data_IF_442015699564
#
_entry.id   IF_442015699564
#
_cell.length_a   1.000
_cell.length_b   1.000
_cell.length_c   1.000
_cell.angle_alpha   90.00
_cell.angle_beta   90.00
_cell.angle_gamma   90.00
#
_symmetry.space_group_name_H-M   'P 1'
#
loop_
_entity.id
_entity.type
_entity.pdbx_description
1 polymer ?
#
# COMPACT_ATOMS: atom_id res chain seq x y z
N UNK A 1 79.83 17.78 3.53
CA UNK A 1 78.75 18.74 3.13
C UNK A 1 78.28 18.47 1.61
N UNK A 2 77.04 18.10 1.79
CA UNK A 2 76.30 17.99 0.50
C UNK A 2 75.87 16.29 0.12
N UNK A 3 75.12 15.96 0.49
CA UNK A 3 74.26 14.71 -0.36
C UNK A 3 73.84 14.72 -1.80
N UNK A 4 73.95 13.91 -2.07
CA UNK A 4 73.50 13.80 -3.00
C UNK A 4 73.06 12.15 -3.75
N UNK A 5 72.32 11.04 -3.05
CA UNK A 5 72.80 9.59 -3.01
C UNK A 5 71.35 9.20 -4.03
N UNK A 6 71.42 9.20 -5.17
CA UNK A 6 70.27 8.39 -6.23
C UNK A 6 69.98 7.02 -5.76
N UNK A 7 68.45 6.70 -5.43
CA UNK A 7 68.40 5.07 -5.44
C UNK A 7 66.97 5.07 -6.08
N UNK A 8 66.76 4.39 -7.07
CA UNK A 8 65.76 3.90 -7.51
C UNK A 8 65.26 2.85 -6.96
N UNK A 9 63.87 3.18 -6.96
CA UNK A 9 62.51 2.49 -6.06
C UNK A 9 61.54 2.01 -7.15
N UNK A 10 61.44 0.62 -6.80
CA UNK A 10 61.08 -0.45 -8.12
C UNK A 10 59.23 -0.13 -8.21
N UNK A 11 58.99 -0.13 -9.37
CA UNK A 11 57.67 -0.25 -9.86
C UNK A 11 56.74 -1.48 -9.11
N UNK A 12 56.00 -1.14 -8.23
CA UNK A 12 54.97 -2.36 -8.05
C UNK A 12 53.66 -1.89 -8.56
N UNK A 13 53.20 -2.41 -9.68
CA UNK A 13 51.67 -2.10 -9.90
C UNK A 13 51.02 -2.81 -9.37
N UNK A 14 50.28 -2.21 -8.94
CA UNK A 14 49.05 -2.35 -7.78
C UNK A 14 47.80 -2.64 -9.09
N UNK A 15 47.29 -3.58 -9.29
CA UNK A 15 46.10 -3.37 -10.63
C UNK A 15 44.49 -3.19 -9.43
N UNK A 16 44.01 -2.33 -9.86
CA UNK A 16 43.09 -1.85 -9.54
C UNK A 16 41.74 -2.42 -10.32
N UNK A 17 41.39 -3.90 -10.27
CA UNK A 17 40.10 -4.30 -10.81
C UNK A 17 38.99 -2.64 -10.45
N UNK A 18 38.62 -2.31 -11.38
CA UNK A 18 37.61 -1.37 -11.49
C UNK A 18 36.38 -2.50 -12.05
N UNK A 19 35.45 -2.84 -10.54
CA UNK A 19 34.47 -3.00 -10.50
C UNK A 19 33.41 -1.96 -11.26
N UNK A 20 32.95 -2.44 -12.69
CA UNK A 20 31.90 -1.60 -13.33
C UNK A 20 30.26 -1.64 -12.67
N UNK A 21 30.33 -0.85 -12.27
CA UNK A 21 28.81 -0.45 -11.64
C UNK A 21 27.84 -0.43 -12.81
N UNK A 22 27.06 -1.54 -12.98
CA UNK A 22 26.14 -1.07 -14.11
C UNK A 22 25.22 -0.05 -14.04
N UNK A 23 25.96 1.11 -14.38
CA UNK A 23 24.73 2.19 -14.45
C UNK A 23 23.70 1.87 -15.90
N UNK A 24 22.87 1.36 -15.84
CA UNK A 24 21.70 1.50 -16.77
C UNK A 24 21.17 2.93 -17.04
N UNK A 25 22.16 3.33 -18.39
CA UNK A 25 21.61 4.60 -18.99
C UNK A 25 19.51 4.55 -19.12
N UNK A 26 19.24 5.06 -18.14
CA UNK A 26 17.74 5.46 -18.20
C UNK A 26 18.03 6.20 -19.80
N UNK A 27 17.68 5.93 -20.60
CA UNK A 27 17.68 6.97 -21.60
C UNK A 27 16.21 7.43 -22.08
N UNK A 28 15.93 8.73 -21.82
CA UNK A 28 14.78 9.50 -21.65
C UNK A 28 13.49 9.25 -21.98
N UNK A 29 12.72 8.35 -21.66
CA UNK A 29 11.60 7.90 -22.99
C UNK A 29 10.16 8.79 -21.87
N UNK A 30 9.55 8.64 -22.83
CA UNK A 30 8.23 9.85 -22.65
C UNK A 30 7.34 9.12 -21.47
N UNK A 31 6.67 9.95 -20.79
CA UNK A 31 5.96 9.28 -19.70
C UNK A 31 5.06 7.97 -20.39
N UNK A 32 4.35 7.33 -19.53
CA UNK A 32 3.14 6.28 -19.72
C UNK A 32 2.41 6.35 -19.69
N UNK A 33 1.90 7.35 -18.83
CA UNK A 33 0.53 8.09 -19.09
C UNK A 33 0.35 9.43 -20.04
N UNK A 34 -0.15 9.25 -21.37
CA UNK A 34 -0.76 10.17 -22.49
C UNK A 34 -1.79 10.97 -22.33
N UNK A 35 -2.54 10.52 -21.42
CA UNK A 35 -4.20 11.54 -21.51
C UNK A 35 -3.88 12.73 -20.72
N UNK A 36 -4.87 13.68 -21.30
CA UNK A 36 -4.52 15.04 -20.04
C UNK A 36 -5.18 14.83 -19.06
N UNK A 37 -4.16 15.49 -18.11
CA UNK A 37 -4.46 15.76 -16.60
C UNK A 37 -6.06 16.00 -16.48
N UNK A 38 -6.93 15.79 -15.45
CA UNK A 38 -7.94 15.74 -14.80
C UNK A 38 -8.18 17.74 -14.12
N UNK A 39 -6.94 18.11 -14.20
CA UNK A 39 -6.37 19.43 -13.28
C UNK A 39 -5.60 19.38 -14.11
N UNK A 40 -4.89 21.09 -14.16
CA UNK A 40 -3.60 21.89 -14.43
C UNK A 40 -3.01 22.29 -13.04
N UNK A 41 -2.81 20.82 -11.94
CA UNK A 41 -1.85 21.55 -11.23
C UNK A 41 -0.54 21.20 -11.01
N UNK A 42 0.32 22.42 -10.38
CA UNK A 42 1.93 21.77 -10.62
C UNK A 42 2.42 20.81 -9.62
N UNK A 43 3.10 20.07 -10.09
CA UNK A 43 4.27 19.27 -8.84
C UNK A 43 4.94 20.13 -8.04
N UNK A 44 5.18 19.81 -6.94
CA UNK A 44 6.00 20.58 -6.05
C UNK A 44 7.52 20.55 -6.44
N UNK A 45 7.91 19.41 -7.41
CA UNK A 45 9.45 19.01 -7.54
C UNK A 45 9.73 18.43 -9.21
N UNK A 46 10.22 18.56 -9.55
CA UNK A 46 10.17 17.93 -11.07
C UNK A 46 10.35 16.49 -11.09
N UNK A 47 9.78 15.84 -11.44
CA UNK A 47 9.36 14.53 -11.50
C UNK A 47 8.28 13.77 -10.60
N UNK A 48 7.51 14.42 -10.01
CA UNK A 48 6.67 14.04 -9.12
C UNK A 48 5.60 13.57 -9.64
N UNK A 49 5.35 13.64 -10.92
CA UNK A 49 4.17 13.20 -11.66
C UNK A 49 4.69 12.87 -12.87
N UNK A 50 3.95 11.93 -14.21
CA UNK A 50 4.53 11.59 -15.07
C UNK A 50 6.24 11.40 -15.63
N UNK A 51 6.28 10.80 -14.29
CA UNK A 51 8.13 10.20 -14.59
C UNK A 51 7.76 9.46 -16.10
N UNK A 52 9.31 9.31 -16.16
CA UNK A 52 10.12 8.76 -18.07
C UNK A 52 9.17 7.26 -17.80
N UNK A 53 9.07 6.83 -18.75
CA UNK A 53 8.71 5.48 -18.84
C UNK A 53 10.12 4.24 -18.39
N UNK A 54 9.86 3.43 -18.11
CA UNK A 54 10.70 1.98 -18.10
C UNK A 54 9.97 0.91 -18.75
N UNK A 55 10.68 -0.03 -19.15
CA UNK A 55 10.26 -1.61 -19.51
C UNK A 55 11.31 -2.71 -18.67
N UNK A 56 10.85 -3.36 -18.73
CA UNK A 56 11.02 -4.81 -17.72
C UNK A 56 11.63 -5.45 -18.68
N UNK A 57 12.73 -5.99 -19.20
CA UNK A 57 13.61 -6.86 -19.71
C UNK A 57 13.55 -8.18 -19.86
N UNK A 58 13.36 -8.55 -18.81
CA UNK A 58 13.22 -10.33 -17.95
C UNK A 58 12.18 -10.27 -18.85
N UNK A 59 11.75 -11.46 -19.44
CA UNK A 59 10.60 -12.47 -20.15
C UNK A 59 9.84 -12.78 -19.02
N UNK A 60 8.51 -12.73 -18.81
CA UNK A 60 7.92 -12.51 -17.58
C UNK A 60 6.76 -14.12 -18.69
N UNK A 61 6.34 -14.59 -17.53
CA UNK A 61 5.37 -15.94 -17.65
C UNK A 61 3.87 -15.31 -16.37
N UNK A 62 2.69 -14.92 -17.30
CA UNK A 62 1.91 -14.36 -16.77
C UNK A 62 0.49 -15.86 -16.73
N UNK A 63 0.33 -16.28 -15.95
CA UNK A 63 -0.67 -17.51 -15.18
C UNK A 63 -1.68 -16.91 -14.67
N UNK A 64 -2.82 -17.27 -14.50
CA UNK A 64 -4.31 -17.07 -13.83
C UNK A 64 -4.38 -18.40 -13.47
N UNK A 65 -4.13 -18.37 -11.89
CA UNK A 65 -4.21 -19.45 -10.97
C UNK A 65 -5.77 -19.70 -10.85
N UNK A 66 -6.76 -18.86 -10.43
CA UNK A 66 -8.05 -19.44 -9.93
C UNK A 66 -8.89 -18.18 -10.84
N UNK A 67 -10.02 -18.26 -10.99
CA UNK A 67 -11.07 -17.34 -12.10
C UNK A 67 -12.46 -17.50 -10.90
N UNK A 68 -12.51 -17.65 -10.07
CA UNK A 68 -13.74 -18.32 -9.52
C UNK A 68 -14.12 -17.47 -7.55
N UNK A 69 -12.96 -16.46 -7.50
CA UNK A 69 -13.37 -15.90 -6.21
C UNK A 69 -14.39 -14.60 -5.90
N UNK A 70 -14.82 -14.72 -4.85
CA UNK A 70 -15.95 -13.72 -5.13
C UNK A 70 -15.56 -12.38 -4.50
N UNK A 71 -15.54 -11.84 -5.29
CA UNK A 71 -15.35 -10.17 -4.87
C UNK A 71 -13.90 -9.82 -3.75
N UNK A 72 -12.93 -10.73 -4.21
CA UNK A 72 -11.82 -11.15 -3.31
C UNK A 72 -11.17 -9.62 -2.86
N UNK A 73 -10.73 -9.37 -1.86
CA UNK A 73 -10.29 -7.73 -1.45
C UNK A 73 -8.65 -7.88 -0.78
N UNK A 74 -8.42 -8.82 0.06
CA UNK A 74 -6.59 -8.67 0.52
C UNK A 74 -5.81 -10.33 0.37
N UNK A 75 -4.99 -10.75 -0.30
CA UNK A 75 -4.14 -11.72 0.18
C UNK A 75 -3.13 -11.99 0.70
N UNK A 76 -2.73 -12.71 1.93
CA UNK A 76 -2.13 -13.28 2.36
C UNK A 76 -1.59 -14.90 1.98
N UNK A 77 -0.01 -14.52 2.24
CA UNK A 77 0.23 -16.27 2.10
C UNK A 77 0.92 -16.57 3.00
N UNK A 78 0.51 -18.35 3.47
CA UNK A 78 0.17 -19.06 4.06
C UNK A 78 1.32 -19.45 4.15
N UNK A 79 2.36 -19.98 5.50
CA UNK A 79 3.62 -20.97 5.42
C UNK A 79 3.79 -21.72 4.68
N UNK A 80 2.73 -22.38 4.23
CA UNK A 80 2.84 -24.09 3.16
C UNK A 80 2.75 -23.17 1.95
N UNK A 81 3.06 -22.02 1.26
CA UNK A 81 2.72 -21.67 0.17
C UNK A 81 1.39 -21.25 -0.50
N UNK A 82 0.69 -22.08 0.17
CA UNK A 82 -0.97 -21.21 -0.26
C UNK A 82 -1.75 -19.97 -0.14
N UNK A 83 -2.50 -19.37 -0.21
CA UNK A 83 -3.09 -18.04 0.26
C UNK A 83 -4.61 -17.92 0.90
N UNK A 84 -4.26 -16.82 2.23
CA UNK A 84 -6.31 -16.83 3.09
C UNK A 84 -6.06 -15.58 1.58
N UNK A 85 -7.41 -15.17 1.58
CA UNK A 85 -8.14 -14.28 0.67
C UNK A 85 -9.16 -14.65 1.23
N UNK A 86 -9.26 -12.90 1.69
CA UNK A 86 -10.96 -12.27 2.36
C UNK A 86 -11.62 -11.93 0.61
N UNK A 87 -12.79 -12.10 1.12
CA UNK A 87 -13.81 -11.62 0.14
C UNK A 87 -14.97 -10.74 0.96
N UNK A 88 -15.28 -9.72 0.27
CA UNK A 88 -16.14 -8.60 0.71
C UNK A 88 -17.40 -8.68 1.04
N UNK A 89 -18.03 -10.19 1.22
CA UNK A 89 -19.17 -10.97 1.95
C UNK A 89 -19.20 -11.03 3.17
N UNK A 90 -17.71 -11.18 3.34
CA UNK A 90 -17.91 -11.51 5.14
C UNK A 90 -17.07 -13.21 5.18
N UNK A 91 -16.79 -13.90 4.32
CA UNK A 91 -15.29 -14.74 4.26
C UNK A 91 -14.48 -14.85 3.66
N UNK A 92 -13.81 -15.59 4.18
CA UNK A 92 -12.39 -15.89 3.63
C UNK A 92 -12.28 -16.97 3.41
N UNK A 93 -11.25 -17.36 2.12
CA UNK A 93 -10.86 -18.89 1.35
C UNK A 93 -9.55 -18.62 1.58
N UNK A 94 -9.09 -20.17 1.69
CA UNK A 94 -8.20 -20.83 1.63
C UNK A 94 -7.63 -21.50 0.40
N UNK A 95 -6.67 -20.66 -0.61
CA UNK A 95 -6.47 -21.11 -1.89
C UNK A 95 -5.20 -22.33 -1.39
N UNK A 96 -4.40 -23.32 -2.17
CA UNK A 96 -3.16 -24.35 -2.67
C UNK A 96 -1.94 -23.00 -3.25
N UNK A 97 -1.32 -23.59 -3.03
CA UNK A 97 -0.01 -22.42 -4.09
C UNK A 97 -0.04 -22.83 -5.43
N UNK A 98 -0.88 -23.69 -6.06
CA UNK A 98 -1.70 -23.99 -7.31
C UNK A 98 -2.88 -23.08 -7.71
N UNK A 99 -3.08 -22.17 -6.32
CA UNK A 99 -4.54 -22.05 -6.76
C UNK A 99 -5.79 -22.53 -6.77
N UNK A 100 -5.38 -23.62 -6.30
CA UNK A 100 -6.66 -24.84 -6.52
C UNK A 100 -7.66 -24.11 -4.97
N UNK A 101 -9.19 -24.06 -4.65
CA UNK A 101 -9.75 -23.95 -3.78
C UNK A 101 -9.89 -25.13 -2.68
N UNK A 102 -9.02 -24.69 -1.80
CA UNK A 102 -8.94 -25.85 -0.48
C UNK A 102 -10.36 -25.62 0.44
N UNK A 103 -10.48 -24.46 1.17
CA UNK A 103 -11.24 -24.32 2.02
C UNK A 103 -12.02 -23.17 1.92
N UNK A 104 -12.73 -22.46 2.59
CA UNK A 104 -13.79 -21.16 2.85
C UNK A 104 -14.18 -21.31 4.23
N UNK A 105 -13.56 -20.63 4.71
CA UNK A 105 -13.78 -20.05 6.49
C UNK A 105 -15.42 -19.20 6.69
N UNK A 106 -16.23 -19.16 7.34
CA UNK A 106 -17.61 -18.75 7.86
C UNK A 106 -17.24 -18.37 9.07
N UNK A 107 -18.41 -17.36 9.81
CA UNK A 107 -18.37 -17.06 11.03
C UNK A 107 -17.93 -16.41 11.45
N UNK A 108 -17.19 -15.22 10.53
CA UNK A 108 -16.57 -14.08 10.87
C UNK A 108 -17.53 -12.66 11.58
N UNK A 109 -17.50 -12.05 12.21
CA UNK A 109 -18.56 -10.93 12.54
C UNK A 109 -19.61 -10.55 11.14
N UNK A 110 -20.03 -9.98 11.24
CA UNK A 110 -21.33 -9.21 10.49
C UNK A 110 -20.56 -8.05 9.83
N UNK A 111 -20.17 -7.95 8.20
CA UNK A 111 -20.02 -6.93 7.77
C UNK A 111 -21.17 -6.45 6.98
N UNK A 112 -21.02 -4.90 6.86
CA UNK A 112 -21.58 -4.54 5.84
C UNK A 112 -20.75 -4.23 4.13
N UNK A 113 -21.29 -4.74 3.87
CA UNK A 113 -20.27 -5.07 2.37
C UNK A 113 -20.83 -4.40 0.70
N UNK A 114 -21.46 -3.23 1.69
CA UNK A 114 -21.97 -2.25 0.33
C UNK A 114 -21.08 -1.14 0.09
N UNK A 115 -21.19 -0.33 -1.51
CA UNK A 115 -19.98 -0.06 -1.35
C UNK A 115 -18.83 -0.01 -1.58
N UNK A 116 -17.97 0.52 -0.98
CA UNK A 116 -16.76 -0.05 -0.54
C UNK A 116 -16.35 -0.92 0.67
N UNK A 117 -17.25 -1.10 1.35
CA UNK A 117 -17.04 -1.75 2.90
C UNK A 117 -17.12 -3.55 2.42
N UNK A 118 -17.15 -4.21 3.51
CA UNK A 118 -16.86 -5.59 3.16
C UNK A 118 -15.48 -6.36 4.60
N UNK A 119 -15.48 -7.49 4.71
CA UNK A 119 -14.48 -7.84 5.11
C UNK A 119 -13.44 -7.38 4.00
N UNK A 120 -12.15 -6.74 4.46
CA UNK A 120 -11.31 -5.66 4.07
C UNK A 120 -10.21 -6.85 3.98
N UNK A 121 -8.97 -5.86 5.00
CA UNK A 121 -7.73 -6.06 4.59
C UNK A 121 -7.51 -8.19 5.79
N UNK A 122 -6.10 -8.24 5.33
CA UNK A 122 -6.18 -9.77 6.11
C UNK A 122 -4.67 -9.94 6.10
N UNK A 123 -3.83 -9.85 7.30
CA UNK A 123 -2.67 -10.08 7.24
C UNK A 123 -1.98 -11.18 8.68
N UNK A 124 -1.40 -12.05 8.31
CA UNK A 124 -0.90 -13.34 9.14
C UNK A 124 0.05 -12.55 10.26
N UNK A 125 0.10 -12.69 11.30
CA UNK A 125 1.02 -12.39 12.57
C UNK A 125 2.21 -12.97 12.11
N UNK A 126 3.38 -12.36 12.18
CA UNK A 126 4.80 -12.68 11.99
C UNK A 126 5.44 -14.03 12.50
N UNK A 127 4.47 -14.61 13.72
CA UNK A 127 4.71 -15.82 14.16
C UNK A 127 3.21 -16.75 13.98
N UNK A 128 2.63 -16.86 13.05
CA UNK A 128 2.30 -17.44 12.51
C UNK A 128 2.15 -18.67 12.49
N UNK A 129 3.41 -18.97 12.07
CA UNK A 129 3.64 -20.53 12.26
C UNK A 129 3.52 -21.31 13.68
N UNK A 130 3.66 -20.36 14.46
CA UNK A 130 3.43 -20.56 16.06
C UNK A 130 2.62 -20.95 16.59
N UNK A 131 1.98 -19.23 16.34
CA UNK A 131 0.27 -18.57 17.43
C UNK A 131 -0.97 -18.93 16.55
N UNK A 132 -0.97 -19.37 14.72
CA UNK A 132 -1.50 -19.14 13.76
C UNK A 132 -2.88 -17.86 14.01
N UNK A 133 -2.12 -16.88 14.58
CA UNK A 133 -3.20 -15.71 14.78
C UNK A 133 -2.94 -15.10 13.07
N UNK A 134 -4.39 -14.61 13.01
CA UNK A 134 -4.61 -13.69 11.76
C UNK A 134 -5.47 -12.37 12.33
N UNK A 135 -5.14 -11.41 11.49
CA UNK A 135 -5.78 -9.51 12.07
C UNK A 135 -6.59 -10.12 10.71
N UNK A 136 -7.51 -8.86 10.51
CA UNK A 136 -8.44 -9.00 9.72
C UNK A 136 -9.26 -7.17 9.59
N UNK A 137 -9.48 -6.64 8.80
CA UNK A 137 -10.40 -5.39 8.79
C UNK A 137 -11.50 -5.26 8.08
N UNK A 138 -13.02 -5.04 8.73
CA UNK A 138 -13.95 -4.71 8.05
C UNK A 138 -15.13 -3.88 8.12
N UNK A 139 -15.82 -3.62 7.37
CA UNK A 139 -16.77 -2.63 7.68
C UNK A 139 -18.17 -3.33 8.76
N UNK A 140 -17.99 -2.63 10.35
CA UNK A 140 -18.60 -3.04 11.17
C UNK A 140 -20.27 -2.08 11.00
N UNK A 141 -21.32 -2.83 10.84
CA UNK A 141 -22.21 -1.96 11.25
C UNK A 141 -22.79 -1.68 12.76
N UNK A 142 -23.06 -0.25 12.59
CA UNK A 142 -23.57 0.30 14.14
C UNK A 142 -25.16 0.64 14.13
N UNK A 143 -25.49 0.82 15.15
CA UNK A 143 -26.89 1.42 15.59
C UNK A 143 -27.23 2.41 14.34
N UNK A 144 -25.83 3.47 14.07
CA UNK A 144 -25.84 4.57 13.20
C UNK A 144 -25.13 4.39 12.47
N UNK A 145 -25.05 4.21 11.26
CA UNK A 145 -24.23 4.13 10.19
C UNK A 145 -22.80 2.94 10.42
N UNK A 146 -21.98 2.97 9.94
CA UNK A 146 -20.97 2.26 9.77
C UNK A 146 -19.38 2.34 10.15
N UNK A 147 -18.78 1.58 10.53
CA UNK A 147 -17.27 2.29 10.83
C UNK A 147 -16.19 1.05 10.48
N UNK A 148 -15.19 1.24 10.35
CA UNK A 148 -14.35 0.38 9.92
C UNK A 148 -13.66 -0.14 11.77
N UNK A 149 -13.35 -1.53 11.58
CA UNK A 149 -13.44 -2.22 12.86
C UNK A 149 -12.08 -3.02 12.50
N UNK A 150 -10.98 -3.24 13.49
CA UNK A 150 -10.23 -4.50 13.05
C UNK A 150 -10.48 -5.41 13.97
N UNK A 151 -9.79 -6.57 13.73
CA UNK A 151 -10.44 -7.90 14.60
C UNK A 151 -9.19 -9.28 14.42
N UNK A 152 -8.85 -9.89 15.52
CA UNK A 152 -8.04 -10.56 15.50
C UNK A 152 -8.69 -12.04 16.00
N UNK A 153 -7.91 -13.10 15.42
CA UNK A 153 -8.43 -14.74 15.85
C UNK A 153 -7.53 -15.69 15.62
N UNK A 154 -7.19 -16.89 15.78
CA UNK A 154 -6.60 -17.98 15.65
C UNK A 154 -6.94 -18.87 14.63
N UNK A 155 -6.67 -19.13 13.32
CA UNK A 155 -6.77 -19.96 12.10
C UNK A 155 -6.88 -21.19 12.97
N UNK A 156 -8.17 -22.09 12.51
CA UNK A 156 -7.95 -23.45 13.22
C UNK A 156 -6.97 -24.40 12.43
N UNK A 157 -6.63 -25.53 13.49
CA UNK A 157 -5.58 -26.28 12.30
C UNK A 157 -6.24 -26.64 11.45
N UNK A 158 -7.11 -26.98 11.07
CA UNK A 158 -7.75 -27.72 9.57
C UNK A 158 -8.07 -26.76 8.64
N UNK A 159 -7.69 -25.35 8.76
CA UNK A 159 -8.14 -24.27 8.25
C UNK A 159 -9.50 -23.75 7.69
N UNK A 160 -10.85 -24.49 8.70
CA UNK A 160 -11.98 -23.83 8.26
C UNK A 160 -12.63 -22.94 9.39
N UNK A 161 -12.23 -22.54 10.30
CA UNK A 161 -12.47 -21.54 11.02
C UNK A 161 -12.17 -20.72 11.97
N UNK A 162 -12.02 -18.90 12.27
CA UNK A 162 -11.40 -18.30 13.04
C UNK A 162 -11.84 -18.59 14.31
N UNK A 163 -11.40 -19.08 15.38
CA UNK A 163 -11.28 -19.53 17.03
C UNK A 163 -10.30 -17.84 17.44
N UNK A 164 -11.43 -18.09 18.78
CA UNK A 164 -11.26 -16.48 20.01
C UNK A 164 -11.23 -15.19 19.38
N UNK A 165 -11.95 -14.79 18.22
CA UNK A 165 -12.65 -14.12 17.80
C UNK A 165 -12.90 -12.88 18.68
N UNK A 166 -11.75 -11.69 18.74
CA UNK A 166 -12.10 -10.17 19.39
C UNK A 166 -11.57 -9.23 18.61
N UNK A 167 -12.38 -8.18 18.65
CA UNK A 167 -12.56 -6.72 18.00
C UNK A 167 -11.43 -6.22 18.63
N UNK A 168 -10.36 -5.92 18.59
CA UNK A 168 -9.32 -4.80 19.31
C UNK A 168 -9.52 -3.30 18.69
N UNK A 169 -9.87 -2.91 17.52
CA UNK A 169 -9.51 -1.70 17.42
C UNK A 169 -11.11 -1.24 16.38
N UNK A 170 -12.11 -0.09 16.60
CA UNK A 170 -12.50 0.76 16.15
C UNK A 170 -12.73 1.65 15.65
N UNK A 171 -12.67 2.37 14.21
CA UNK A 171 -12.37 3.64 13.78
C UNK A 171 -13.45 4.87 13.70
N UNK A 172 -13.40 5.69 14.76
CA UNK A 172 -14.56 6.53 15.32
C UNK A 172 -14.41 8.18 14.67
N UNK A 173 -15.63 8.79 14.24
CA UNK A 173 -17.10 8.14 14.39
C UNK A 173 -17.24 7.37 13.43
N UNK A 174 -18.34 6.18 13.48
CA UNK A 174 -19.40 6.08 12.64
C UNK A 174 -19.73 6.94 11.45
N UNK A 175 -20.31 6.60 10.25
CA UNK A 175 -20.80 7.54 9.41
C UNK A 175 -21.71 6.68 8.18
N UNK A 176 -22.64 7.28 7.94
CA UNK A 176 -24.08 6.46 6.94
C UNK A 176 -23.16 6.27 5.50
N UNK A 177 -22.42 6.89 5.32
CA UNK A 177 -21.40 6.83 3.68
C UNK A 177 -20.69 5.38 3.85
N UNK A 178 -20.55 4.63 2.55
CA UNK A 178 -20.43 3.45 2.09
C UNK A 178 -18.91 3.94 1.83
N UNK A 179 -18.05 4.80 1.74
CA UNK A 179 -17.04 5.02 0.81
C UNK A 179 -15.72 4.95 1.90
N UNK A 180 -14.81 4.87 1.18
CA UNK A 180 -13.57 5.48 1.72
C UNK A 180 -13.17 4.79 3.63
N UNK A 181 -12.79 3.05 3.32
CA UNK A 181 -12.23 2.60 4.84
C UNK A 181 -11.29 2.84 4.91
N UNK A 182 -10.17 3.20 3.49
CA UNK A 182 -8.58 2.48 3.64
C UNK A 182 -8.16 1.13 4.11
N UNK A 183 -7.87 0.76 5.17
CA UNK A 183 -8.38 -0.58 6.00
C UNK A 183 -6.98 -1.73 5.86
N UNK A 184 -5.58 -1.11 5.22
CA UNK A 184 -4.70 -1.87 5.32
C UNK A 184 -3.93 -1.89 6.87
N UNK A 185 -3.34 -3.22 7.20
CA UNK A 185 -2.93 -3.62 8.64
C UNK A 185 -1.31 -4.41 7.73
N UNK A 186 -0.59 -3.65 8.66
CA UNK A 186 1.02 -4.32 8.56
C UNK A 186 1.61 -4.50 9.84
N UNK A 187 2.26 -5.23 9.77
CA UNK A 187 3.39 -5.34 10.99
C UNK A 187 4.22 -4.57 10.84
N UNK A 188 5.18 -3.44 11.85
CA UNK A 188 6.03 -3.13 12.12
C UNK A 188 7.27 -4.13 12.51
N UNK A 189 8.51 -3.91 12.39
CA UNK A 189 9.56 -4.79 13.23
C UNK A 189 9.39 -4.87 14.39
N UNK A 190 8.95 -4.23 15.07
CA UNK A 190 9.15 -4.75 16.68
C UNK A 190 7.49 -5.36 17.11
N UNK A 191 7.10 -5.98 16.09
CA UNK A 191 5.27 -7.13 15.93
C UNK A 191 4.44 -5.77 16.49
N UNK A 192 3.93 -4.26 16.06
CA UNK A 192 2.81 -3.68 16.52
C UNK A 192 1.86 -3.63 15.13
N UNK A 193 1.13 -2.88 14.94
CA UNK A 193 0.46 -2.84 14.00
C UNK A 193 0.22 -1.36 13.21
N UNK A 194 0.77 -0.90 11.82
CA UNK A 194 0.64 -0.28 11.64
C UNK A 194 -1.09 -0.18 11.26
N UNK A 195 -2.31 0.59 10.87
CA UNK A 195 -3.88 0.25 10.44
C UNK A 195 -3.78 1.78 9.36
N UNK A 196 -4.08 1.38 8.18
CA UNK A 196 -4.56 3.04 7.25
C UNK A 196 -6.18 3.14 7.69
N UNK A 197 -7.00 3.95 7.84
CA UNK A 197 -8.17 4.58 7.58
C UNK A 197 -8.52 6.02 7.04
N UNK A 198 -9.60 5.57 6.38
CA UNK A 198 -10.32 6.86 5.58
C UNK A 198 -11.07 7.45 5.78
N UNK A 199 -11.04 8.81 4.95
CA UNK A 199 -12.09 9.88 5.63
C UNK A 199 -13.29 9.82 5.66
N UNK A 200 -13.92 8.52 4.76
CA UNK A 200 -15.64 8.10 4.58
C UNK A 200 -16.37 9.29 3.71
N UNK A 201 -15.30 10.08 2.75
CA UNK A 201 -16.02 10.53 1.27
C UNK A 201 -17.13 11.91 1.45
N UNK A 202 -17.52 11.75 2.76
CA UNK A 202 -18.83 12.98 3.06
C UNK A 202 -18.51 14.58 2.89
N UNK A 203 -18.64 15.68 2.52
CA UNK A 203 -18.12 16.88 2.47
C UNK A 203 -18.48 17.44 3.51
N UNK A 204 -19.30 16.63 4.27
CA UNK A 204 -19.75 17.13 6.07
C UNK A 204 -18.46 16.49 6.28
N UNK A 205 -17.92 15.24 6.38
CA UNK A 205 -16.86 14.38 7.94
C UNK A 205 -15.77 14.45 7.09
N UNK A 206 -15.44 14.71 5.62
CA UNK A 206 -13.76 14.76 5.00
C UNK A 206 -12.68 15.45 5.86
N UNK A 207 -13.04 16.54 6.62
CA UNK A 207 -12.77 17.52 7.65
C UNK A 207 -12.24 16.76 8.49
N UNK A 208 -12.69 15.75 8.96
CA UNK A 208 -11.88 14.99 9.70
C UNK A 208 -10.58 14.36 10.34
N UNK A 209 -10.20 14.09 8.84
CA UNK A 209 -8.79 14.15 8.18
C UNK A 209 -7.72 14.93 8.77
N UNK A 210 -8.06 16.25 9.46
CA UNK A 210 -7.47 16.87 9.94
C UNK A 210 -7.40 16.81 11.20
N UNK A 211 -8.64 16.19 12.06
CA UNK A 211 -8.60 16.60 13.33
C UNK A 211 -8.07 15.33 14.24
N UNK A 212 -7.29 15.34 15.40
CA UNK A 212 -6.93 14.71 15.97
C UNK A 212 -7.33 13.86 17.11
N UNK A 213 -8.24 14.16 17.29
CA UNK A 213 -9.52 13.76 18.11
C UNK A 213 -10.34 12.59 17.26
N UNK A 214 -10.17 12.49 15.82
CA UNK A 214 -10.84 11.07 15.19
C UNK A 214 -9.76 10.62 14.59
N UNK A 215 -10.44 9.22 14.06
CA UNK A 215 -10.02 7.70 13.83
C UNK A 215 -9.73 7.53 11.91
N UNK A 216 -10.53 9.20 11.22
CA UNK A 216 -10.80 8.60 9.89
C UNK A 216 -9.51 9.77 9.45
N UNK A 217 -9.30 9.05 8.45
CA UNK A 217 -7.71 9.81 7.31
C UNK A 217 -7.23 9.78 7.93
N UNK A 218 -5.94 8.59 8.54
CA UNK A 218 -5.09 8.33 9.64
C UNK A 218 -4.38 7.36 9.29
N UNK A 219 -3.19 7.23 9.66
CA UNK A 219 -2.34 5.86 10.04
C UNK A 219 -2.45 5.75 11.11
N UNK A 220 -2.81 4.50 12.04
CA UNK A 220 -2.79 4.28 13.20
C UNK A 220 -1.48 3.68 14.03
N UNK A 221 -0.83 3.76 14.99
CA UNK A 221 -0.23 2.72 15.78
C UNK A 221 -0.53 2.31 16.49
N UNK A 222 -0.79 0.83 16.53
CA UNK A 222 -1.66 -0.32 17.36
C UNK A 222 -0.59 -1.04 17.92
N UNK A 223 -0.81 -1.67 19.29
CA UNK A 223 -0.55 -3.12 19.60
C UNK A 223 -1.03 -3.94 18.85
N UNK A 224 -0.76 -5.43 19.16
CA UNK A 224 -1.65 -6.27 18.31
C UNK A 224 -2.97 -6.61 19.40
N UNK A 225 -2.98 -5.89 20.81
CA UNK A 225 -4.34 -6.03 21.53
C UNK A 225 -5.44 -4.41 21.09
N UNK A 226 -4.93 -3.85 20.22
CA UNK A 226 -5.28 -2.77 19.67
C UNK A 226 -5.16 -1.23 20.50
N UNK A 227 -4.46 -1.28 21.70
CA UNK A 227 -3.67 -0.28 22.45
C UNK A 227 -3.27 0.71 21.44
N UNK A 228 -2.88 1.92 21.66
CA UNK A 228 -1.84 3.06 21.21
C UNK A 228 -0.27 2.67 22.03
N UNK A 229 0.48 2.51 20.58
CA UNK A 229 2.01 2.12 20.82
C UNK A 229 2.40 3.59 21.85
N UNK A 230 3.37 2.85 22.81
CA UNK A 230 3.76 3.79 24.06
C UNK A 230 4.65 5.16 23.30
N UNK A 231 4.56 6.13 23.90
CA UNK A 231 5.55 7.42 23.41
C UNK A 231 5.06 7.42 21.61
N UNK A 232 4.12 7.38 20.91
CA UNK A 232 3.63 7.85 19.81
C UNK A 232 3.59 9.25 19.96
N UNK A 233 3.43 10.18 18.55
CA UNK A 233 3.67 11.58 18.08
C UNK A 233 2.54 12.50 18.90
N UNK A 234 1.64 11.68 19.23
CA UNK A 234 0.57 12.45 19.84
C UNK A 234 0.35 11.92 21.25
N UNK A 235 1.21 11.18 21.80
CA UNK A 235 0.56 10.44 23.73
C UNK A 235 0.89 11.59 24.53
N UNK A 236 0.99 12.30 24.31
CA UNK A 236 1.39 13.76 25.05
C UNK A 236 -0.28 14.70 24.80
N UNK A 237 -0.63 14.72 24.07
CA UNK A 237 -1.76 15.33 23.61
C UNK A 237 -2.93 15.08 24.26
N UNK A 238 -3.37 15.77 25.33
CA UNK A 238 -4.95 15.77 25.66
C UNK A 238 -6.06 15.36 24.67
N UNK A 239 -5.90 16.20 23.71
CA UNK A 239 -7.19 16.45 22.79
C UNK A 239 -6.89 15.83 21.69
N UNK A 240 -5.62 14.84 21.59
CA UNK A 240 -5.38 13.87 20.36
C UNK A 240 -5.67 12.55 20.61
N UNK A 241 -6.10 11.42 20.06
CA UNK A 241 -6.31 10.00 19.90
C UNK A 241 -4.57 9.58 19.79
N UNK A 242 -4.47 9.14 20.73
CA UNK A 242 -2.74 8.52 21.18
C UNK A 242 -2.57 7.88 20.32
N UNK A 243 -2.95 6.72 19.21
CA UNK A 243 -2.86 5.68 18.53
C UNK A 243 -2.61 6.42 16.90
N UNK A 244 -2.89 7.56 16.90
CA UNK A 244 -2.77 8.53 15.56
C UNK A 244 -0.79 8.54 15.39
N UNK A 245 -0.34 7.94 14.18
CA UNK A 245 1.19 8.03 14.06
C UNK A 245 0.72 9.29 12.87
N UNK A 246 0.04 9.21 11.71
CA UNK A 246 0.42 10.41 11.01
C UNK A 246 -1.22 10.47 10.42
N UNK A 247 -1.47 11.90 9.68
CA UNK A 247 -2.82 12.49 9.64
C UNK A 247 -3.01 12.99 8.53
N UNK A 248 -4.12 13.57 7.93
CA UNK A 248 -4.71 14.69 6.44
C UNK A 248 -4.54 13.48 5.45
N UNK A 249 -4.86 12.11 5.58
CA UNK A 249 -5.22 11.06 4.47
C UNK A 249 -6.48 11.20 3.89
N UNK A 250 -6.80 11.21 2.67
CA UNK A 250 -8.39 10.76 1.83
C UNK A 250 -8.77 9.26 2.03
N UNK A 251 -7.92 8.01 1.36
CA UNK A 251 -7.94 6.75 1.07
C UNK A 251 -6.84 5.90 1.04
N UNK A 252 -6.39 5.79 1.53
CA UNK A 252 -5.01 4.84 1.93
C UNK A 252 -5.17 3.52 1.91
N UNK A 253 -5.71 3.10 0.75
CA UNK A 253 -5.72 1.85 -0.01
C UNK A 253 -4.68 1.23 -0.10
N UNK A 254 -3.35 1.20 -0.18
CA UNK A 254 -2.21 0.70 -0.24
C UNK A 254 -1.22 1.51 0.77
N UNK A 255 -0.65 0.43 1.73
CA UNK A 255 0.54 0.15 2.89
C UNK A 255 1.31 -1.24 2.60
N UNK A 256 2.48 -0.62 3.11
CA UNK A 256 3.68 -1.70 2.83
C UNK A 256 5.10 -0.80 3.60
N UNK A 257 5.73 -1.71 4.38
CA UNK A 257 7.03 -1.19 4.87
C UNK A 257 8.26 -1.72 3.76
N UNK A 258 8.98 -0.63 3.76
CA UNK A 258 10.14 -0.82 2.67
C UNK A 258 10.62 -1.75 3.23
N UNK A 259 11.16 -2.93 2.49
CA UNK A 259 11.94 -4.14 3.26
C UNK A 259 13.65 -4.00 3.04
N UNK A 260 13.84 -2.92 2.77
CA UNK A 260 15.40 -2.33 2.73
C UNK A 260 15.79 -1.14 4.00
N UNK A 261 14.59 -0.36 3.80
CA UNK A 261 14.75 1.20 5.20
C UNK A 261 13.88 0.48 6.41
N UNK A 262 12.84 -0.07 6.15
CA UNK A 262 11.91 -0.33 7.42
C UNK A 262 10.73 0.97 7.26
N UNK A 263 11.16 2.17 5.93
CA UNK A 263 10.10 2.72 6.43
C UNK A 263 8.81 2.55 6.34
N UNK A 264 7.58 2.90 5.96
CA UNK A 264 6.05 3.03 6.08
C UNK A 264 6.02 3.99 4.65
N UNK A 265 5.44 2.86 3.66
CA UNK A 265 5.32 3.53 2.50
C UNK A 265 3.72 3.16 2.21
N UNK A 266 3.14 4.21 1.36
CA UNK A 266 1.55 4.24 1.71
C UNK A 266 1.33 4.75 0.24
N UNK A 267 0.02 4.63 -0.44
CA UNK A 267 -0.80 4.96 -1.57
C UNK A 267 -1.97 4.91 -1.74
N UNK A 268 -2.57 6.20 -1.92
CA UNK A 268 -3.86 6.72 -1.85
C UNK A 268 -5.07 7.01 -3.16
N UNK A 269 -6.13 7.29 -2.82
CA UNK A 269 -7.16 7.52 -3.60
C UNK A 269 -7.00 9.05 -3.76
N UNK A 270 -6.61 9.98 -4.74
CA UNK A 270 -7.09 11.32 -4.71
C UNK A 270 -8.72 11.23 -5.25
N UNK A 271 -9.36 12.42 -5.49
CA UNK A 271 -10.55 12.92 -5.82
C UNK A 271 -10.89 12.53 -7.66
N UNK A 272 -10.85 13.66 -8.08
CA UNK A 272 -10.94 13.37 -9.83
C UNK A 272 -9.07 13.73 -9.94
N UNK A 273 -8.33 12.95 -10.11
CA UNK A 273 -7.07 12.85 -9.97
C UNK A 273 -6.75 12.89 -8.60
N UNK A 274 -4.95 13.23 -8.15
CA UNK A 274 -4.09 13.42 -7.66
C UNK A 274 -4.20 12.42 -6.58
N UNK A 275 -4.07 10.91 -7.35
CA UNK A 275 -3.95 9.40 -6.36
C UNK A 275 -2.41 9.83 -6.11
N UNK A 276 -2.06 9.56 -4.51
CA UNK A 276 -0.57 9.64 -4.46
C UNK A 276 0.15 8.35 -3.65
N UNK A 277 1.91 8.62 -3.87
CA UNK A 277 2.29 7.87 -3.27
C UNK A 277 3.04 8.49 -2.34
N UNK A 278 2.83 8.08 -0.49
CA UNK A 278 3.27 8.79 0.46
C UNK A 278 4.53 7.92 0.75
N UNK A 279 5.57 8.53 1.85
CA UNK A 279 6.71 8.00 2.76
C UNK A 279 5.89 8.48 4.01
N UNK A 280 5.68 7.63 5.28
CA UNK A 280 4.75 8.02 6.13
C UNK A 280 5.56 8.15 7.30
N UNK A 281 5.51 9.31 7.71
CA UNK A 281 6.18 9.80 9.44
C UNK A 281 5.70 10.08 10.34
N UNK A 282 5.97 10.09 11.53
CA UNK A 282 5.23 9.95 12.77
C UNK A 282 5.16 11.61 12.88
N UNK A 283 3.85 11.89 13.24
CA UNK A 283 3.55 13.22 13.61
C UNK A 283 3.06 13.97 12.42
N UNK A 284 2.92 13.95 11.51
CA UNK A 284 3.03 14.26 10.31
C UNK A 284 1.62 14.03 9.28
N UNK A 285 1.42 15.93 8.71
CA UNK A 285 0.23 15.68 8.08
C UNK A 285 0.34 15.84 6.95
N UNK A 286 -0.23 14.76 5.56
CA UNK A 286 -0.49 14.66 4.30
C UNK A 286 -1.52 15.19 4.21
N UNK A 287 -1.83 16.61 4.83
CA UNK A 287 -2.98 17.58 4.12
C UNK A 287 -4.00 17.59 3.35
N UNK A 288 -4.85 16.45 3.14
CA UNK A 288 -6.27 16.18 3.10
C UNK A 288 -7.30 16.52 3.89
N UNK A 289 -8.58 17.23 3.70
CA UNK A 289 -8.68 18.11 2.36
C UNK A 289 -8.12 19.70 2.17
N UNK A 290 -7.07 19.76 2.98
CA UNK A 290 -6.95 21.65 2.88
C UNK A 290 -6.03 21.51 1.54
N UNK A 291 -5.02 20.59 1.63
CA UNK A 291 -4.57 20.24 -0.06
C UNK A 291 -4.49 18.98 -0.90
N UNK A 292 -4.58 19.10 -2.03
CA UNK A 292 -4.59 18.02 -3.25
C UNK A 292 -4.50 18.03 -4.59
N UNK A 293 -3.91 17.30 -5.37
CA UNK A 293 -3.23 17.59 -6.37
C UNK A 293 -4.58 16.69 -7.39
N UNK A 294 -6.27 16.87 -6.92
CA UNK A 294 -6.94 16.60 -7.64
C UNK A 294 -8.37 17.13 -7.56
N UNK A 295 -9.07 18.03 -8.18
CA UNK A 295 -10.43 18.28 -8.15
C UNK A 295 -11.68 17.55 -7.92
N UNK A 296 -12.77 18.20 -7.66
CA UNK A 296 -14.30 17.39 -7.35
C UNK A 296 -14.22 16.97 -8.50
N UNK A 297 -15.42 15.62 -8.54
CA UNK A 297 -15.77 14.79 -9.50
C UNK A 297 -16.33 16.21 -10.00
N UNK A 298 -17.50 17.22 -10.17
CA UNK A 298 -17.65 18.06 -10.67
C UNK A 298 -17.49 19.07 -11.21
N UNK A 299 -15.42 18.71 -11.09
CA UNK A 299 -14.51 19.57 -11.77
C UNK A 299 -14.20 20.75 -10.81
N UNK A 300 -15.00 21.20 -9.97
CA UNK A 300 -14.59 22.72 -9.44
C UNK A 300 -13.35 22.47 -8.33
N UNK A 301 -12.83 23.15 -7.63
CA UNK A 301 -11.26 22.90 -6.48
C UNK A 301 -12.02 22.46 -5.13
N UNK A 302 -10.95 21.27 -4.90
CA UNK A 302 -11.35 20.91 -3.50
C UNK A 302 -11.12 21.92 -2.38
N UNK A 303 -11.91 22.84 -1.71
CA UNK A 303 -11.03 23.47 -0.85
C UNK A 303 -10.70 24.70 -1.85
N UNK A 304 -10.07 25.43 -1.42
CA UNK A 304 -9.39 26.55 -2.04
C UNK A 304 -8.02 25.94 -3.63
N UNK A 305 -8.68 24.76 -3.80
CA UNK A 305 -7.31 24.22 -4.76
C UNK A 305 -5.93 24.35 -4.44
N UNK A 306 -5.74 24.03 -3.35
CA UNK A 306 -4.27 24.60 -3.16
C UNK A 306 -3.50 23.15 -3.14
N UNK A 307 -2.25 23.04 -3.42
CA UNK A 307 -1.52 21.96 -3.74
C UNK A 307 -0.43 21.84 -2.49
N UNK A 308 0.47 22.83 -2.25
CA UNK A 308 1.47 23.17 -1.50
C UNK A 308 1.25 24.05 -0.10
N UNK A 309 1.32 23.81 1.45
CA UNK A 309 0.78 24.76 2.33
C UNK A 309 2.17 23.83 3.64
N UNK A 310 2.36 25.05 4.03
CA UNK A 310 3.77 24.67 5.09
C UNK A 310 3.16 23.73 6.56
N UNK A 311 3.60 22.87 6.52
CA UNK A 311 3.39 22.39 7.80
C UNK A 311 2.47 21.00 7.46
N UNK A 312 2.52 20.83 6.01
CA UNK A 312 1.96 19.66 5.21
C UNK A 312 2.54 18.74 4.17
N UNK A 313 2.98 17.85 4.53
CA UNK A 313 4.20 16.76 3.66
C UNK A 313 3.38 16.79 1.90
N UNK A 314 4.34 16.45 1.18
CA UNK A 314 4.18 16.01 -0.30
C UNK A 314 3.92 15.31 -0.60
N UNK A 315 3.61 14.02 -1.02
CA UNK A 315 3.73 12.98 -1.76
C UNK A 315 4.74 12.83 -2.87
N UNK A 316 5.93 11.70 -2.58
CA UNK A 316 6.45 11.35 -3.08
C UNK A 316 6.76 11.22 -4.82
N UNK A 317 5.01 10.72 -4.94
CA UNK A 317 4.45 10.75 -6.17
C UNK A 317 3.34 10.56 -6.80
N UNK A 318 2.47 11.62 -7.64
CA UNK A 318 1.26 11.60 -7.37
C UNK A 318 0.53 11.32 -9.08
N UNK A 319 -0.59 10.62 -9.18
CA UNK A 319 -1.30 10.53 -10.71
C UNK A 319 -2.51 11.43 -11.04
N UNK A 320 -2.05 12.44 -12.30
CA UNK A 320 -3.35 12.97 -12.96
C UNK A 320 -3.40 12.50 -14.12
N UNK A 321 -4.69 11.80 -14.46
CA UNK A 321 -5.51 11.49 -14.36
C UNK A 321 -4.91 10.45 -13.14
N UNK A 322 -6.46 10.02 -12.12
CA UNK A 322 -6.23 8.90 -11.20
C UNK A 322 -6.30 7.23 -11.81
N UNK A 323 -5.31 6.68 -10.88
CA UNK A 323 -5.72 5.12 -11.39
C UNK A 323 -5.99 4.42 -10.50
N UNK A 324 -6.17 4.90 -9.30
CA UNK A 324 -7.19 4.22 -8.26
C UNK A 324 -6.68 2.97 -7.49
N UNK A 325 -5.35 3.66 -6.43
CA UNK A 325 -4.22 2.45 -5.98
C UNK A 325 -4.91 1.76 -5.20
N UNK A 326 -5.66 0.26 -5.93
CA UNK A 326 -6.04 -0.44 -4.32
C UNK A 326 -5.20 -1.03 -3.86
N UNK A 327 -3.77 -1.23 -3.53
CA UNK A 327 -2.71 -1.82 -3.25
C UNK A 327 -1.15 -1.67 -3.65
N UNK A 328 -0.35 -1.88 -2.65
CA UNK A 328 1.60 -1.96 -3.31
C UNK A 328 1.89 -2.80 -2.55
N UNK A 329 2.74 -3.29 -3.29
CA UNK A 329 3.98 -4.19 -2.35
C UNK A 329 5.41 -4.16 -2.68
N UNK A 330 6.41 -3.83 -2.16
CA UNK A 330 7.97 -3.66 -2.56
C UNK A 330 8.12 -5.73 -2.91
N UNK A 331 8.77 -5.20 -4.16
CA UNK A 331 9.74 -6.14 -4.57
C UNK A 331 10.88 -6.88 -4.32
N UNK A 332 11.49 -7.95 -3.43
CA UNK A 332 13.13 -8.00 -2.97
C UNK A 332 13.36 -9.16 -3.46
N UNK A 333 13.25 -10.16 -4.27
CA UNK A 333 13.50 -11.09 -5.01
C UNK A 333 14.67 -10.68 -5.85
N UNK A 334 15.50 -11.53 -6.44
CA UNK A 334 16.55 -11.31 -7.39
C UNK A 334 16.27 -12.11 -8.17
N UNK A 335 15.06 -13.13 -8.58
CA UNK A 335 14.75 -13.35 -9.36
C UNK A 335 14.28 -12.65 -10.78
N UNK A 336 13.77 -11.77 -10.75
CA UNK A 336 13.65 -10.32 -11.64
C UNK A 336 14.45 -9.65 -11.02
N UNK A 337 15.98 -9.47 -11.46
CA UNK A 337 16.82 -8.59 -11.00
C UNK A 337 16.59 -6.83 -11.08
N UNK A 338 15.99 -6.34 -12.26
CA UNK A 338 15.53 -4.93 -12.51
C UNK A 338 13.95 -4.45 -11.36
N UNK A 339 13.41 -5.58 -11.10
CA UNK A 339 12.22 -5.25 -9.93
C UNK A 339 12.51 -5.29 -8.69
N UNK A 340 13.91 -5.50 -8.50
CA UNK A 340 14.42 -5.41 -6.89
C UNK A 340 14.74 -4.07 -6.14
N UNK A 341 13.72 -3.55 -5.13
CA UNK A 341 13.91 -2.51 -4.19
C UNK A 341 12.57 -2.04 -4.89
N UNK A 342 11.75 -2.13 -6.30
CA UNK A 342 10.65 -1.18 -7.17
C UNK A 342 9.58 -1.66 -6.07
N UNK A 343 8.75 -0.76 -6.42
CA UNK A 343 7.29 -0.68 -5.66
C UNK A 343 6.54 -0.82 -6.51
N UNK A 344 5.80 -1.73 -6.42
CA UNK A 344 4.66 -2.17 -7.22
C UNK A 344 3.30 -1.73 -6.65
N UNK A 345 2.14 -1.01 -7.68
CA UNK A 345 1.02 -0.38 -7.60
C UNK A 345 0.07 -1.13 -8.26
N UNK A 346 -1.19 -1.87 -7.61
CA UNK A 346 -2.39 -2.44 -8.55
C UNK A 346 -3.43 -0.94 -8.45
N UNK A 347 -3.22 -0.78 -9.53
CA UNK A 347 -4.43 0.11 -10.63
C UNK A 347 -5.71 -0.26 -10.78
N UNK A 348 -6.76 -0.14 -9.75
CA UNK A 348 -8.31 -0.02 -10.70
C UNK A 348 -8.77 0.23 -10.90
N UNK A 349 -8.70 1.77 -11.23
CA UNK A 349 -9.42 2.52 -12.28
C UNK A 349 -8.18 2.45 -13.76
N UNK A 350 -7.04 2.57 -13.40
CA UNK A 350 -5.89 1.95 -14.24
C UNK A 350 -5.85 0.98 -14.78
N UNK A 351 -6.32 -0.32 -14.44
CA UNK A 351 -6.84 -1.56 -14.88
C UNK A 351 -5.22 -2.09 -15.08
N UNK A 352 -4.13 -2.09 -14.59
CA UNK A 352 -3.23 -2.62 -14.99
C UNK A 352 -2.00 -2.51 -13.18
N UNK A 353 -1.34 -3.19 -13.43
CA UNK A 353 -0.34 -3.25 -12.17
C UNK A 353 0.92 -2.34 -12.75
N UNK A 354 1.46 -1.31 -12.06
CA UNK A 354 2.19 0.07 -12.13
C UNK A 354 3.47 -0.44 -11.48
N UNK A 355 4.95 -0.71 -12.27
CA UNK A 355 6.24 -0.64 -11.09
C UNK A 355 6.45 0.74 -11.43
N UNK A 356 7.41 0.66 -9.87
CA UNK A 356 7.62 2.36 -9.72
C UNK A 356 8.90 1.98 -9.74
N UNK A 357 10.00 2.58 -9.95
CA UNK A 357 11.28 2.74 -9.45
C UNK A 357 11.65 3.25 -8.53
N UNK A 358 12.60 3.39 -7.72
CA UNK A 358 12.52 3.75 -6.63
C UNK A 358 14.18 4.16 -6.48
N UNK A 359 14.64 5.44 -5.95
CA UNK A 359 16.25 6.16 -6.06
C UNK A 359 15.96 7.18 -5.02
N UNK A 360 16.51 6.73 -3.62
CA UNK A 360 17.11 7.87 -3.25
C UNK A 360 15.45 8.76 -2.25
N UNK A 361 14.43 7.79 -2.33
CA UNK A 361 12.85 7.86 -1.81
C UNK A 361 12.46 9.00 -3.06
N UNK A 362 12.89 9.18 -4.05
CA UNK A 362 11.81 9.44 -5.33
C UNK A 362 11.75 8.12 -6.60
N UNK A 363 10.63 8.64 -6.57
CA UNK A 363 10.07 7.85 -8.00
C UNK A 363 11.30 8.37 -9.25
N UNK A 364 11.89 7.55 -10.27
CA UNK A 364 12.68 7.68 -11.47
C UNK A 364 12.03 7.05 -12.29
N UNK A 365 11.24 6.34 -12.48
CA UNK A 365 10.66 5.42 -13.62
C UNK A 365 9.42 4.99 -13.05
N UNK A 366 8.54 4.36 -14.44
CA UNK A 366 6.85 4.23 -14.53
C UNK A 366 6.98 2.99 -15.24
N UNK A 367 6.57 1.98 -15.31
CA UNK A 367 5.92 0.83 -16.00
C UNK A 367 4.45 0.65 -16.07
N UNK A 368 3.88 0.20 -16.93
CA UNK A 368 2.47 -0.47 -16.79
C UNK A 368 2.74 -2.14 -17.08
N UNK A 369 2.35 -3.04 -16.26
CA UNK A 369 2.02 -4.26 -16.87
C UNK A 369 0.63 -4.36 -16.38
N UNK A 370 0.70 -5.87 -17.83
CA UNK A 370 -1.15 -6.24 -17.98
C UNK A 370 -1.73 -5.07 -18.30
N UNK A 371 -1.68 -3.93 -18.71
CA UNK A 371 -2.58 -3.14 -19.55
C UNK A 371 -3.12 -3.41 -20.61
N UNK A 372 -4.44 -3.05 -21.11
CA UNK A 372 -5.46 -3.45 -21.57
C UNK A 372 -5.73 -5.46 -21.64
N UNK A 373 -5.83 -5.93 -20.42
CA UNK A 373 -6.44 -7.00 -19.48
C UNK A 373 -7.77 -6.84 -19.61
N UNK A 374 -8.25 -5.79 -18.89
CA UNK A 374 -9.75 -5.23 -18.23
C UNK A 374 -9.88 -5.83 -17.29
N UNK A 375 -8.26 -6.06 -16.09
CA UNK A 375 -8.44 -6.56 -14.60
C UNK A 375 -8.44 -5.12 -14.09
N UNK A 376 -9.25 -5.21 -12.44
CA UNK A 376 -8.67 -4.28 -11.52
C UNK A 376 -8.43 -4.77 -10.75
N UNK A 377 -6.63 -4.27 -10.40
CA UNK A 377 -5.99 -4.63 -9.61
C UNK A 377 -6.17 -4.29 -8.39
N UNK A 378 -6.58 -5.45 -7.10
CA UNK A 378 -6.99 -5.08 -5.98
C UNK A 378 -6.24 -5.18 -4.68
N UNK A 379 -5.65 -6.55 -4.67
CA UNK A 379 -4.31 -6.67 -3.97
C UNK A 379 -3.49 -7.99 -4.42
N UNK A 380 -1.90 -7.69 -3.59
CA UNK A 380 -0.82 -8.06 -4.28
C UNK A 380 0.11 -8.48 -3.18
N UNK A 381 0.92 -9.49 -3.51
CA UNK A 381 1.82 -9.88 -2.83
C UNK A 381 3.34 -10.49 -3.41
N UNK A 382 4.53 -10.49 -3.02
CA UNK A 382 5.73 -10.96 -3.45
C UNK A 382 6.04 -12.19 -2.66
N UNK A 383 5.76 -13.60 -3.47
CA UNK A 383 5.80 -14.92 -2.92
C UNK A 383 7.30 -15.35 -3.80
N UNK A 384 8.63 -16.26 -3.42
CA UNK A 384 9.19 -17.04 -4.46
C UNK A 384 9.70 -16.47 -5.40
N UNK A 385 9.72 -14.48 -5.76
CA UNK A 385 10.19 -14.23 -6.88
C UNK A 385 9.17 -14.01 -7.31
N UNK A 386 7.76 -14.52 -7.52
CA UNK A 386 6.70 -13.84 -7.91
C UNK A 386 6.30 -12.92 -7.32
N UNK A 387 5.30 -12.62 -8.34
CA UNK A 387 4.22 -11.56 -7.82
C UNK A 387 2.48 -12.09 -7.86
N UNK A 388 2.16 -12.43 -6.93
CA UNK A 388 0.29 -12.75 -7.33
C UNK A 388 -0.74 -11.83 -6.22
N UNK A 389 -1.83 -11.57 -7.27
CA UNK A 389 -2.36 -10.27 -7.10
C UNK A 389 -3.78 -10.89 -7.73
N UNK A 390 -4.41 -9.97 -6.62
CA UNK A 390 -6.17 -10.65 -7.12
C UNK A 390 -6.40 -9.45 -7.65
N UNK A 391 -7.76 -9.40 -8.38
CA UNK A 391 -8.52 -8.75 -9.17
C UNK A 391 -10.29 -9.01 -8.60
N UNK A 392 -10.85 -7.02 -8.84
CA UNK A 392 -12.19 -7.31 -8.49
C UNK A 392 -13.15 -8.56 -9.04
N UNK A 393 -12.40 -8.43 -10.35
CA UNK A 393 -13.33 -9.42 -11.15
C UNK A 393 -13.01 -11.19 -10.59
N UNK A 394 -12.63 -11.41 -9.28
CA UNK A 394 -12.46 -12.76 -8.77
C UNK A 394 -11.42 -13.69 -9.62
N UNK A 395 -10.42 -13.04 -10.11
CA UNK A 395 -9.41 -13.57 -10.32
C UNK A 395 -7.76 -13.96 -9.57
N UNK A 396 -6.67 -15.06 -9.58
CA UNK A 396 -5.79 -14.62 -8.92
C UNK A 396 -4.62 -14.68 -10.14
N UNK A 397 -4.08 -14.10 -10.03
CA UNK A 397 -2.87 -13.60 -11.01
C UNK A 397 -1.57 -14.38 -10.63
N UNK A 398 -0.79 -15.27 -11.70
CA UNK A 398 1.00 -15.09 -10.92
C UNK A 398 1.99 -14.24 -12.14
N UNK A 399 2.55 -13.68 -11.92
CA UNK A 399 3.11 -12.82 -12.54
C UNK A 399 5.10 -13.26 -12.09
N UNK A 400 5.79 -13.87 -13.26
CA UNK A 400 6.63 -14.64 -12.58
C UNK A 400 7.85 -14.47 -13.74
N UNK A 401 8.61 -14.51 -13.49
CA UNK A 401 10.23 -14.96 -14.79
C UNK A 401 9.65 -15.81 -15.35
N UNK A 402 9.62 -15.87 -16.47
CA UNK A 402 9.63 -17.13 -17.85
C UNK A 402 11.06 -18.37 -17.97
#
# INVERSE_FOLDING_TARGET
MNLLTNKTLGLVLAGFSLSVLNLANVSAQNPVETNQPSADYKPAFEGQTRIAGVKTSTPLEISILNEKLDRPWAISVLPAGGFLITQKGGTMVVLTANGKLSKTITGLPKVDDSGQGGLLDVTLDPNFAKNRMVYWAYSEPQDKGVLLAIAKGKLSADETKIENQTIIYRATPSYGGKLQYGSRIVFDKNGNLFVSTGERSGGDIRIQAQYLNSSLGKILHLTTDGKAVANGPFAKNADAKPEIYAYGLRNPDGLAINPLTGDLWEAEFGPKGGDEVNIIKPGKNYGWPIITYGTEYSGKKVGDGVQQKDGMEQPVYFWNPSISPGCIAFYNSSSIPEWKGNLFVGGLGGSHIIRLVIKNDKIVGEERLLEGKGERFRDMVEKDGALYSVTDNGKLFKIAKK
#
